data_IF_154566764315
#
_entry.id   IF_154566764315
#
_cell.length_a   1.000
_cell.length_b   1.000
_cell.length_c   1.000
_cell.angle_alpha   90.00
_cell.angle_beta   90.00
_cell.angle_gamma   90.00
#
_symmetry.space_group_name_H-M   'P 1'
#
loop_
_entity.id
_entity.type
_entity.pdbx_description
1 polymer ?
#
# COMPACT_ATOMS: atom_id res chain seq x y z
N UNK A 1 -0.87 4.09 15.71
CA UNK A 1 -0.87 5.33 15.34
C UNK A 1 -1.52 6.35 16.55
N UNK A 2 -0.35 7.04 17.10
CA UNK A 2 -0.08 8.63 17.60
C UNK A 2 -0.13 9.56 16.86
N UNK A 3 -1.31 10.50 16.41
CA UNK A 3 -1.37 11.31 15.84
C UNK A 3 -0.49 13.07 16.02
N UNK A 4 0.54 12.32 16.85
CA UNK A 4 1.93 12.96 16.75
C UNK A 4 2.45 13.11 15.81
N UNK A 5 3.05 13.78 14.40
CA UNK A 5 4.02 13.52 13.77
C UNK A 5 5.01 14.10 13.98
N UNK A 6 6.36 12.88 13.66
CA UNK A 6 7.49 13.16 14.22
C UNK A 6 7.85 14.29 13.61
N UNK A 7 8.78 15.14 14.81
CA UNK A 7 9.15 16.24 13.94
C UNK A 7 10.57 16.19 13.04
N UNK A 8 11.00 14.64 13.25
CA UNK A 8 12.22 14.41 12.53
C UNK A 8 12.02 14.30 11.51
N UNK A 9 10.87 13.27 11.28
CA UNK A 9 10.30 13.04 9.85
C UNK A 9 9.35 14.18 9.31
N UNK A 10 8.99 15.15 9.62
CA UNK A 10 8.52 16.27 9.26
C UNK A 10 10.21 17.00 8.18
N UNK A 11 10.98 17.33 8.98
CA UNK A 11 12.38 17.88 8.68
C UNK A 11 12.64 17.28 7.79
N UNK A 12 13.23 15.60 7.82
CA UNK A 12 13.45 15.20 6.67
C UNK A 12 12.40 15.28 5.72
N UNK A 13 11.28 15.19 5.23
CA UNK A 13 9.95 15.52 4.30
C UNK A 13 10.50 17.05 3.62
N UNK A 14 10.16 18.17 4.20
CA UNK A 14 10.48 19.64 4.00
C UNK A 14 11.86 19.52 3.03
N UNK A 15 13.28 18.83 3.91
CA UNK A 15 14.50 18.83 3.33
C UNK A 15 14.55 18.22 2.15
N UNK A 16 14.00 16.87 2.06
CA UNK A 16 14.17 15.81 1.11
C UNK A 16 13.29 17.16 -0.40
N UNK A 17 12.04 17.37 -0.18
CA UNK A 17 11.38 18.55 -1.02
C UNK A 17 12.37 19.51 -1.44
N UNK A 18 12.33 19.86 -0.18
CA UNK A 18 13.85 21.45 -1.22
C UNK A 18 14.95 21.23 -1.69
N UNK A 19 15.38 19.89 -1.39
CA UNK A 19 16.71 19.56 -2.38
C UNK A 19 16.37 19.06 -3.36
N UNK A 20 15.31 18.73 -3.73
CA UNK A 20 14.62 18.08 -4.76
C UNK A 20 14.01 19.30 -5.73
N UNK A 21 13.69 20.22 -5.28
CA UNK A 21 12.79 21.36 -6.18
C UNK A 21 14.42 22.50 -6.13
N UNK A 22 15.16 22.45 -5.57
CA UNK A 22 16.98 23.00 -6.02
C UNK A 22 17.61 22.37 -7.02
N UNK A 23 17.85 21.46 -6.93
CA UNK A 23 17.77 20.11 -8.40
C UNK A 23 17.25 20.64 -9.22
N UNK A 24 16.19 20.70 -9.42
CA UNK A 24 14.74 20.68 -10.41
C UNK A 24 14.83 22.27 -11.17
N UNK A 25 15.59 23.11 -10.03
CA UNK A 25 15.45 24.35 -10.87
C UNK A 25 16.63 24.93 -10.93
N UNK A 26 17.71 24.50 -10.40
CA UNK A 26 18.92 24.64 -10.91
C UNK A 26 18.92 24.31 -12.32
N UNK A 27 18.77 22.70 -12.86
CA UNK A 27 19.22 22.26 -14.09
C UNK A 27 17.87 22.21 -14.98
N UNK A 28 16.90 22.96 -14.55
CA UNK A 28 15.96 23.80 -15.81
C UNK A 28 16.37 24.56 -15.93
N UNK A 29 16.62 25.22 -15.51
CA UNK A 29 17.46 26.98 -15.73
C UNK A 29 18.81 26.58 -17.58
N UNK A 30 18.96 25.10 -17.23
CA UNK A 30 19.79 24.79 -18.29
C UNK A 30 19.20 24.40 -19.83
N UNK A 31 17.92 24.01 -19.87
CA UNK A 31 17.13 23.77 -20.70
C UNK A 31 16.68 25.08 -21.88
N UNK A 32 17.08 25.60 -22.70
CA UNK A 32 16.65 26.81 -23.15
C UNK A 32 16.22 26.78 -24.71
N UNK A 33 15.92 24.81 -24.57
CA UNK A 33 15.92 24.67 -26.49
C UNK A 33 14.61 23.73 -26.15
N UNK A 34 13.83 23.47 -27.19
CA UNK A 34 12.34 22.64 -27.32
C UNK A 34 13.10 21.06 -27.20
N UNK A 35 14.38 20.56 -27.92
CA UNK A 35 15.19 19.72 -28.04
C UNK A 35 15.92 19.35 -26.80
N UNK A 36 16.21 20.27 -25.76
CA UNK A 36 16.71 20.28 -24.47
C UNK A 36 15.37 19.67 -23.76
N UNK A 37 14.12 20.43 -24.01
CA UNK A 37 13.27 20.18 -23.11
C UNK A 37 12.36 18.43 -23.17
N UNK A 38 12.41 18.29 -24.37
CA UNK A 38 11.97 16.55 -25.00
C UNK A 38 13.27 15.89 -24.99
N UNK A 39 14.41 16.06 -25.42
CA UNK A 39 15.30 14.81 -25.63
C UNK A 39 16.70 15.24 -24.76
N UNK A 40 17.06 15.53 -23.92
CA UNK A 40 17.39 16.08 -22.94
C UNK A 40 19.26 16.87 -23.67
N UNK A 41 19.30 16.35 -25.09
CA UNK A 41 20.25 16.22 -25.72
C UNK A 41 20.85 15.19 -26.06
N UNK A 42 20.49 13.99 -25.42
CA UNK A 42 20.96 12.97 -25.12
C UNK A 42 21.95 12.75 -24.43
N UNK A 43 22.51 13.82 -23.77
CA UNK A 43 23.42 13.88 -22.40
C UNK A 43 23.04 13.26 -20.91
N UNK A 44 22.13 12.30 -21.22
CA UNK A 44 21.81 11.56 -20.36
C UNK A 44 22.12 10.00 -20.43
N UNK A 45 23.35 9.82 -19.32
CA UNK A 45 23.71 8.36 -19.02
C UNK A 45 22.47 7.30 -19.39
N UNK A 46 22.49 6.77 -19.95
CA UNK A 46 21.59 4.99 -19.94
C UNK A 46 21.38 4.85 -19.15
N UNK A 47 23.03 4.35 -17.63
CA UNK A 47 22.10 3.84 -16.34
C UNK A 47 21.26 5.38 -15.84
N UNK A 48 21.47 6.66 -15.92
CA UNK A 48 20.90 7.33 -15.21
C UNK A 48 19.08 7.26 -15.73
N UNK A 49 18.96 6.93 -16.80
CA UNK A 49 17.85 7.13 -17.61
C UNK A 49 16.87 5.99 -17.09
N UNK A 50 18.02 4.72 -17.20
CA UNK A 50 17.12 3.56 -17.29
C UNK A 50 16.73 3.65 -15.42
N UNK A 51 17.29 3.86 -14.31
CA UNK A 51 17.17 4.24 -12.91
C UNK A 51 16.29 5.04 -12.69
N UNK A 52 15.92 6.22 -13.41
CA UNK A 52 14.70 6.76 -13.55
C UNK A 52 13.31 6.01 -13.79
N UNK A 53 13.43 5.34 -14.91
CA UNK A 53 12.64 4.70 -15.50
C UNK A 53 12.19 3.69 -14.75
N UNK A 54 12.88 2.75 -13.82
CA UNK A 54 12.59 2.17 -13.23
C UNK A 54 12.33 2.41 -11.39
N UNK A 55 12.14 3.75 -11.57
CA UNK A 55 11.75 4.88 -10.21
C UNK A 55 10.21 4.87 -10.54
N UNK A 56 10.16 5.58 -11.33
CA UNK A 56 8.17 5.82 -11.78
C UNK A 56 8.21 4.43 -11.95
N UNK A 57 8.20 3.63 -12.53
CA UNK A 57 7.88 1.88 -12.67
C UNK A 57 7.38 1.29 -10.84
N UNK A 58 8.12 1.82 -10.17
CA UNK A 58 8.08 1.51 -8.87
C UNK A 58 7.03 2.61 -8.29
N UNK A 59 6.49 3.33 -8.38
CA UNK A 59 5.51 4.46 -8.24
C UNK A 59 5.42 3.66 -6.80
N UNK A 60 4.33 4.81 -6.24
CA UNK A 60 3.48 4.53 -4.69
C UNK A 60 2.31 3.67 -5.30
N UNK A 61 1.95 3.41 -6.36
CA UNK A 61 0.85 2.60 -6.68
C UNK A 61 1.13 1.09 -6.60
N UNK A 62 2.60 1.07 -7.32
CA UNK A 62 3.03 -0.44 -7.47
C UNK A 62 3.74 -0.90 -6.02
N UNK A 63 4.30 0.26 -5.30
CA UNK A 63 4.92 -0.41 -4.03
C UNK A 63 3.68 -0.56 -3.00
N UNK A 64 2.97 0.43 -2.87
CA UNK A 64 2.08 -0.22 -2.22
C UNK A 64 0.57 -0.59 -2.39
N UNK A 65 0.54 -0.98 -3.86
CA UNK A 65 -0.27 -1.71 -4.24
C UNK A 65 0.25 -3.03 -4.33
N UNK A 66 1.22 -3.67 -4.56
CA UNK A 66 1.83 -4.81 -4.66
C UNK A 66 1.77 -5.12 -2.84
N UNK A 67 2.79 -4.58 -2.15
CA UNK A 67 2.94 -5.23 -1.17
C UNK A 67 0.97 -5.07 -0.13
N UNK A 68 0.45 -4.33 -0.63
CA UNK A 68 -0.68 -4.63 -0.22
C UNK A 68 -1.57 -6.04 -0.48
N UNK A 69 -1.08 -6.06 -2.14
CA UNK A 69 -1.93 -7.10 -2.54
C UNK A 69 -1.26 -8.50 -2.02
N UNK A 70 -0.08 -8.48 -1.80
CA UNK A 70 0.95 -9.78 -0.83
C UNK A 70 0.31 -9.76 0.60
N UNK A 71 -0.25 -8.69 1.31
CA UNK A 71 -0.78 -8.64 2.87
C UNK A 71 -2.41 -9.17 2.50
N UNK A 72 -3.02 -9.67 1.40
CA UNK A 72 -4.10 -9.75 1.50
C UNK A 72 -4.40 -11.01 0.67
N UNK A 73 -3.58 -11.41 0.16
CA UNK A 73 -3.42 -12.61 -0.18
C UNK A 73 -2.56 -13.80 -0.73
N UNK A 74 -1.17 -13.04 0.55
CA UNK A 74 -0.49 -13.94 0.80
C UNK A 74 0.60 -14.65 -0.64
N UNK A 75 1.31 -15.59 -0.87
CA UNK A 75 2.10 -15.90 -1.86
C UNK A 75 1.37 -15.56 -3.31
N UNK A 76 0.03 -16.16 -2.93
CA UNK A 76 -0.81 -15.56 -4.58
C UNK A 76 -0.49 -14.29 -4.92
N UNK A 77 -0.60 -13.45 -4.43
CA UNK A 77 -0.51 -12.01 -4.39
C UNK A 77 0.85 -11.39 -4.82
N UNK A 78 1.98 -12.77 -4.42
CA UNK A 78 3.30 -12.57 -4.89
C UNK A 78 3.31 -12.70 -7.01
N UNK A 79 2.55 -13.95 -6.86
CA UNK A 79 2.80 -14.26 -8.11
C UNK A 79 2.35 -13.51 -9.23
N UNK A 80 0.96 -12.47 -8.78
CA UNK A 80 0.71 -11.11 -9.79
C UNK A 80 1.95 -10.39 -10.05
N UNK A 81 2.76 -9.89 -9.19
CA UNK A 81 4.14 -9.01 -9.22
C UNK A 81 4.64 -9.60 -10.26
N UNK A 82 5.14 -10.76 -10.66
CA UNK A 82 5.84 -11.35 -11.51
C UNK A 82 5.31 -11.04 -12.66
N UNK A 83 4.15 -10.87 -13.28
CA UNK A 83 3.21 -11.06 -14.70
C UNK A 83 3.76 -9.37 -14.94
N UNK A 84 3.08 -9.04 -13.47
CA UNK A 84 3.69 -7.19 -13.76
C UNK A 84 4.90 -6.82 -14.41
N UNK A 85 5.92 -7.25 -13.82
CA UNK A 85 7.35 -6.84 -14.50
C UNK A 85 7.63 -7.93 -15.37
N UNK A 86 6.81 -9.01 -15.93
CA UNK A 86 7.18 -9.72 -17.50
C UNK A 86 6.67 -8.85 -18.45
N UNK A 87 5.22 -8.01 -17.71
CA UNK A 87 4.84 -6.96 -19.20
C UNK A 87 6.01 -6.07 -19.77
N UNK A 88 5.95 -5.79 -18.54
CA UNK A 88 7.31 -4.20 -18.54
C UNK A 88 8.37 -4.75 -19.56
N UNK A 89 9.00 -5.81 -19.01
CA UNK A 89 10.14 -6.21 -20.64
C UNK A 89 9.34 -6.28 -21.89
N UNK A 90 8.40 -7.31 -21.85
CA UNK A 90 7.46 -7.04 -23.61
C UNK A 90 7.31 -5.58 -24.40
N UNK A 91 6.76 -4.77 -23.20
CA UNK A 91 6.76 -3.23 -23.90
C UNK A 91 8.22 -2.78 -24.07
N UNK A 92 8.97 -3.13 -23.23
CA UNK A 92 10.31 -2.26 -23.94
C UNK A 92 10.90 -3.21 -25.08
N UNK A 93 10.92 -4.18 -25.34
CA UNK A 93 10.72 -4.59 -26.36
C UNK A 93 10.18 -4.54 -28.12
N UNK A 94 8.61 -4.85 -27.68
CA UNK A 94 7.66 -4.85 -28.68
C UNK A 94 7.77 -3.14 -29.05
N UNK A 95 7.95 -1.99 -27.57
CA UNK A 95 7.15 -0.92 -28.16
C UNK A 95 8.47 0.01 -28.26
N UNK A 96 9.13 0.19 -27.32
CA UNK A 96 10.38 1.14 -27.28
C UNK A 96 11.10 0.86 -28.53
N UNK A 97 11.54 -0.04 -29.16
CA UNK A 97 12.00 0.49 -30.32
C UNK A 97 11.27 0.46 -31.84
N UNK A 98 10.19 0.08 -31.69
CA UNK A 98 9.64 0.99 -33.19
C UNK A 98 9.44 2.32 -32.86
N UNK A 99 8.93 2.77 -31.69
CA UNK A 99 9.36 4.19 -31.65
C UNK A 99 10.46 5.08 -31.49
N UNK A 100 11.56 4.22 -31.14
CA UNK A 100 13.01 4.73 -30.85
C UNK A 100 13.60 4.77 -32.74
N UNK A 101 13.06 3.79 -33.20
CA UNK A 101 13.73 4.17 -35.03
C UNK A 101 12.86 5.02 -35.60
N UNK A 102 11.57 5.32 -35.34
CA UNK A 102 10.28 5.95 -35.69
C UNK A 102 11.44 7.64 -35.49
N UNK A 103 12.08 7.84 -34.78
CA UNK A 103 12.63 9.26 -33.97
C UNK A 103 11.10 10.21 -34.27
N UNK A 104 10.37 9.86 -33.42
CA UNK A 104 8.97 10.48 -32.64
C UNK A 104 9.35 10.30 -31.35
N UNK A 105 8.80 11.97 -30.65
CA UNK A 105 8.52 12.30 -29.70
C UNK A 105 7.48 11.29 -28.60
N UNK A 106 6.23 11.50 -29.32
CA UNK A 106 5.21 10.99 -28.66
C UNK A 106 4.36 9.45 -29.62
N UNK A 107 3.67 8.85 -28.77
CA UNK A 107 3.22 7.61 -29.61
C UNK A 107 1.38 8.41 -30.39
N UNK A 108 0.93 9.27 -30.24
CA UNK A 108 0.22 9.75 -31.49
C UNK A 108 0.97 10.36 -32.81
N UNK A 109 2.30 10.78 -32.19
CA UNK A 109 3.25 11.31 -33.70
C UNK A 109 3.53 10.06 -34.27
N UNK A 110 3.81 9.12 -33.55
CA UNK A 110 4.14 7.61 -34.41
C UNK A 110 3.53 6.68 -34.79
N UNK A 111 1.95 6.94 -34.43
CA UNK A 111 1.00 6.83 -34.96
C UNK A 111 0.48 7.61 -36.44
N UNK A 112 0.67 8.65 -36.37
CA UNK A 112 0.27 9.90 -37.50
C UNK A 112 1.61 9.47 -38.35
N UNK A 113 2.38 9.12 -37.98
CA UNK A 113 4.08 8.88 -39.23
C UNK A 113 3.70 7.88 -39.56
N UNK A 114 2.98 6.71 -39.47
CA UNK A 114 2.82 5.50 -40.21
C UNK A 114 1.34 5.50 -41.22
N UNK A 115 0.71 6.24 -40.13
CA UNK A 115 -1.29 6.27 -40.74
C UNK A 115 -1.51 7.42 -41.80
N UNK A 116 -0.86 8.33 -41.56
CA UNK A 116 -1.13 9.80 -41.77
C UNK A 116 -2.58 10.28 -41.79
N UNK A 117 -3.38 10.47 -40.59
CA UNK A 117 -4.63 9.96 -40.25
C UNK A 117 -4.77 10.77 -39.03
N UNK A 118 -4.97 12.23 -39.33
CA UNK A 118 -5.96 13.12 -38.23
C UNK A 118 -6.75 12.01 -37.18
N UNK A 119 -7.75 11.30 -37.71
CA UNK A 119 -8.43 10.40 -36.47
C UNK A 119 -7.84 9.73 -35.66
N UNK A 120 -6.73 9.02 -36.79
CA UNK A 120 -5.80 8.19 -35.27
C UNK A 120 -5.26 9.18 -34.67
N UNK A 121 -4.35 10.03 -35.10
CA UNK A 121 -3.87 11.10 -34.09
C UNK A 121 -4.82 11.06 -33.03
N UNK A 122 -5.94 11.85 -33.10
CA UNK A 122 -6.97 12.19 -32.03
C UNK A 122 -7.37 11.23 -31.47
N UNK A 123 -7.49 9.60 -32.13
CA UNK A 123 -7.65 8.85 -30.78
C UNK A 123 -6.80 8.29 -30.08
N UNK A 124 -5.89 8.54 -30.73
CA UNK A 124 -4.03 8.10 -29.58
C UNK A 124 -4.24 9.05 -29.04
N UNK A 125 -4.30 10.70 -29.07
CA UNK A 125 -4.04 11.71 -27.90
C UNK A 125 -5.29 11.38 -26.79
N UNK A 126 -6.79 11.37 -27.33
CA UNK A 126 -7.71 11.21 -25.97
C UNK A 126 -7.71 9.63 -25.29
N UNK A 127 -7.14 8.70 -25.70
CA UNK A 127 -6.82 7.48 -25.19
C UNK A 127 -5.65 7.92 -24.43
N UNK A 128 -3.98 8.47 -24.82
CA UNK A 128 -3.10 8.80 -23.91
C UNK A 128 -3.40 9.36 -22.69
N UNK A 129 -4.40 10.39 -22.98
CA UNK A 129 -5.23 11.35 -21.96
C UNK A 129 -6.16 10.34 -20.41
N UNK A 130 -6.56 9.69 -21.32
CA UNK A 130 -7.79 8.79 -20.55
C UNK A 130 -7.09 7.70 -19.56
N UNK A 131 -6.32 7.03 -20.00
CA UNK A 131 -5.22 6.32 -19.63
C UNK A 131 -4.32 7.10 -18.02
N UNK A 132 -3.60 8.57 -18.66
CA UNK A 132 -3.02 9.57 -17.91
C UNK A 132 -3.76 10.08 -16.53
N UNK A 133 -5.19 9.76 -16.57
CA UNK A 133 -5.85 10.56 -15.55
C UNK A 133 -6.36 8.76 -14.79
N UNK A 134 -6.38 7.76 -15.12
CA UNK A 134 -6.77 6.96 -14.19
C UNK A 134 -5.56 6.29 -13.74
N UNK A 135 -4.49 6.82 -14.18
CA UNK A 135 -3.42 6.43 -14.12
C UNK A 135 -2.67 7.19 -12.53
N UNK A 136 -3.34 9.09 -12.49
CA UNK A 136 -2.93 9.91 -11.84
C UNK A 136 -3.94 9.56 -10.39
N UNK A 137 -5.21 8.63 -10.35
CA UNK A 137 -5.67 8.46 -8.96
C UNK A 137 -4.86 7.88 -8.25
N UNK A 138 -4.45 6.46 -8.56
CA UNK A 138 -4.13 5.85 -7.12
C UNK A 138 -2.87 6.69 -6.59
N UNK A 139 -2.00 7.64 -7.69
CA UNK A 139 -0.44 8.32 -7.28
C UNK A 139 -1.53 9.69 -6.02
N UNK A 140 -2.27 10.28 -6.44
CA UNK A 140 -3.15 10.80 -5.46
C UNK A 140 -3.40 10.48 -4.29
N UNK A 141 -4.34 9.92 -4.04
CA UNK A 141 -4.92 8.74 -3.42
C UNK A 141 -3.64 8.08 -2.17
N UNK A 142 -2.57 8.48 -2.72
CA UNK A 142 -1.27 8.02 -1.97
C UNK A 142 -0.45 9.01 -1.64
N UNK A 143 -0.75 10.15 -1.85
CA UNK A 143 0.32 11.30 -1.58
C UNK A 143 -0.93 11.70 -0.81
N UNK A 144 -2.39 11.62 -0.48
CA UNK A 144 -3.10 12.01 0.77
C UNK A 144 -2.99 11.13 1.76
N UNK A 145 -3.39 10.00 1.76
CA UNK A 145 -2.59 9.18 2.59
C UNK A 145 -1.14 9.21 3.62
N UNK A 146 -0.46 9.41 2.92
CA UNK A 146 0.32 9.95 3.75
C UNK A 146 1.02 10.95 4.44
N UNK A 147 -0.07 12.23 3.94
CA UNK A 147 0.13 13.58 4.43
C UNK A 147 -0.79 13.51 6.24
N UNK A 148 -1.83 13.04 6.14
CA UNK A 148 -2.14 12.93 7.52
C UNK A 148 -1.38 11.93 8.33
N UNK A 149 -0.60 11.34 8.64
CA UNK A 149 0.45 10.33 9.21
C UNK A 149 1.52 11.41 9.69
N UNK A 150 1.96 12.44 8.61
CA UNK A 150 3.24 12.82 8.49
C UNK A 150 2.91 14.33 9.20
N UNK A 151 2.00 15.23 8.38
CA UNK A 151 1.60 16.71 9.25
C UNK A 151 0.22 16.80 9.95
N UNK A 152 -0.78 15.29 9.62
CA UNK A 152 -1.42 15.41 10.86
C UNK A 152 -2.44 16.52 10.18
N UNK A 153 -2.76 16.85 8.58
CA UNK A 153 -3.54 17.61 8.03
C UNK A 153 -4.49 16.32 7.43
N UNK A 154 -5.69 16.93 6.95
CA UNK A 154 -6.88 16.33 6.42
C UNK A 154 -6.74 15.32 5.14
N UNK A 155 -6.87 14.33 4.23
CA UNK A 155 -6.89 13.82 3.34
C UNK A 155 -6.59 14.99 2.34
N UNK A 156 -7.85 15.80 1.66
CA UNK A 156 -7.81 16.43 1.22
C UNK A 156 -6.49 17.75 0.64
N UNK A 157 -6.31 18.19 1.89
CA UNK A 157 -4.83 18.99 2.18
C UNK A 157 -3.64 18.30 1.41
N UNK A 158 -3.56 17.48 1.43
CA UNK A 158 -2.52 16.59 1.32
C UNK A 158 -2.47 16.34 -0.28
N UNK A 159 -3.84 16.04 -0.93
CA UNK A 159 -4.00 15.65 -2.54
C UNK A 159 -3.41 16.97 -2.68
N UNK A 160 -4.35 18.28 -2.35
CA UNK A 160 -3.85 19.25 -2.79
C UNK A 160 -2.22 19.96 -3.25
N UNK A 161 -1.39 19.75 -1.35
CA UNK A 161 -0.39 20.40 -1.53
C UNK A 161 0.86 19.60 -2.75
N UNK A 162 0.66 18.09 -2.03
CA UNK A 162 1.56 17.45 -3.49
C UNK A 162 1.17 17.66 -4.60
N UNK A 163 -0.34 17.70 -5.18
CA UNK A 163 -0.86 18.34 -6.82
C UNK A 163 0.09 19.67 -7.23
N UNK A 164 -0.07 20.51 -6.53
CA UNK A 164 0.19 22.02 -6.83
C UNK A 164 1.96 21.30 -7.00
N UNK A 165 2.56 21.45 -6.13
CA UNK A 165 3.76 21.09 -5.72
C UNK A 165 4.89 20.43 -6.81
N UNK A 166 3.56 19.39 -7.47
CA UNK A 166 4.17 18.24 -8.66
C UNK A 166 3.81 19.41 -9.77
N UNK A 167 2.79 19.76 -9.95
CA UNK A 167 2.40 20.63 -11.21
C UNK A 167 3.87 21.77 -10.73
N UNK A 168 4.15 22.07 -9.89
CA UNK A 168 5.29 23.70 -9.91
C UNK A 168 6.43 22.86 -10.21
N UNK A 169 7.14 21.35 -9.96
CA UNK A 169 7.88 20.90 -10.69
C UNK A 169 7.75 21.07 -11.92
N UNK A 170 7.19 20.07 -12.19
CA UNK A 170 6.81 19.89 -13.59
C UNK A 170 6.98 20.92 -15.02
N UNK A 171 6.07 21.80 -14.56
CA UNK A 171 6.16 23.17 -15.10
C UNK A 171 7.26 23.91 -15.63
N UNK A 172 8.62 23.86 -14.34
CA UNK A 172 9.47 24.48 -14.48
C UNK A 172 10.95 23.77 -14.91
N UNK A 173 10.68 22.52 -14.51
CA UNK A 173 12.14 21.77 -14.92
C UNK A 173 12.65 21.03 -16.40
N UNK A 174 11.36 21.24 -17.13
CA UNK A 174 11.81 20.00 -18.66
C UNK A 174 12.19 18.58 -18.42
N UNK A 175 12.96 17.93 -19.09
CA UNK A 175 12.75 16.83 -18.80
C UNK A 175 13.70 16.38 -18.79
N UNK A 176 15.44 16.91 -18.90
CA UNK A 176 16.46 17.04 -18.35
C UNK A 176 16.46 16.68 -16.62
N UNK A 177 15.96 17.96 -16.31
CA UNK A 177 15.94 17.87 -14.87
C UNK A 177 14.95 16.93 -13.73
N UNK A 178 13.92 16.62 -14.68
CA UNK A 178 12.91 15.40 -14.09
C UNK A 178 13.74 14.45 -14.29
N UNK A 179 13.97 14.01 -15.30
CA UNK A 179 14.85 12.38 -15.00
C UNK A 179 16.43 12.46 -14.03
N UNK A 180 17.00 13.70 -13.69
CA UNK A 180 17.85 13.61 -12.70
C UNK A 180 17.03 13.67 -11.17
N UNK A 181 15.62 14.42 -11.02
CA UNK A 181 15.26 14.16 -9.93
C UNK A 181 14.18 12.26 -10.15
N UNK A 182 13.93 11.82 -10.89
CA UNK A 182 13.92 10.87 -10.78
C UNK A 182 14.40 9.55 -10.68
N UNK A 183 15.76 9.95 -11.04
CA UNK A 183 16.93 9.00 -11.09
C UNK A 183 16.69 9.01 -9.04
N UNK A 184 17.32 10.34 -9.30
CA UNK A 184 17.54 10.60 -7.02
C UNK A 184 16.73 9.94 -6.50
N UNK A 185 15.19 9.91 -7.19
CA UNK A 185 14.23 8.97 -5.97
C UNK A 185 14.26 7.47 -6.17
N UNK A 186 14.13 7.34 -7.67
CA UNK A 186 14.29 5.87 -7.55
C UNK A 186 15.75 5.12 -7.13
N UNK A 187 16.97 5.57 -7.29
CA UNK A 187 18.22 5.74 -6.41
C UNK A 187 17.73 5.11 -4.88
N UNK A 188 17.09 6.67 -4.10
CA UNK A 188 16.65 6.61 -2.47
C UNK A 188 16.01 5.24 -2.56
N UNK A 189 14.96 4.79 -3.32
CA UNK A 189 13.11 4.17 -3.40
C UNK A 189 14.32 2.65 -3.64
N UNK A 190 15.47 2.30 -4.71
CA UNK A 190 16.16 1.05 -4.42
C UNK A 190 17.12 0.94 -3.50
N UNK A 191 17.82 1.61 -2.76
CA UNK A 191 18.78 1.37 -1.50
C UNK A 191 17.82 1.51 0.06
N UNK A 192 16.93 1.96 -0.16
CA UNK A 192 15.77 1.82 0.85
C UNK A 192 15.45 0.20 1.16
N UNK A 193 14.48 0.10 -0.08
CA UNK A 193 14.30 -1.34 -0.03
C UNK A 193 15.40 -2.24 0.14
N UNK A 194 16.00 -2.20 -0.69
CA UNK A 194 17.27 -3.24 -0.43
C UNK A 194 17.97 -3.27 1.29
N UNK A 195 17.95 -2.67 1.72
CA UNK A 195 18.57 -2.49 3.17
C UNK A 195 17.08 -2.78 4.10
N UNK A 196 15.93 -2.68 3.79
CA UNK A 196 14.71 -3.46 4.78
C UNK A 196 14.70 -4.80 4.52
N UNK A 197 14.72 -4.79 3.07
CA UNK A 197 14.94 -6.69 2.60
C UNK A 197 16.33 -7.22 3.41
N UNK A 198 17.51 -6.37 3.72
CA UNK A 198 18.37 -7.29 4.26
C UNK A 198 18.27 -7.20 5.49
N UNK A 199 17.10 -6.30 6.26
CA UNK A 199 17.04 -6.12 7.64
C UNK A 199 15.69 -7.21 7.91
N UNK A 200 14.67 -7.60 6.89
CA UNK A 200 13.54 -8.22 7.49
C UNK A 200 14.24 -9.97 6.98
N UNK A 201 15.49 -9.92 6.24
CA UNK A 201 15.86 -11.58 5.63
C UNK A 201 16.84 -11.73 7.58
N UNK A 202 17.66 -10.90 7.47
CA UNK A 202 18.31 -11.29 9.16
C UNK A 202 17.44 -11.12 10.10
N UNK A 203 16.35 -10.56 10.36
CA UNK A 203 15.65 -11.07 11.73
C UNK A 203 14.10 -12.40 11.42
N UNK A 204 14.16 -12.86 10.19
CA UNK A 204 13.60 -14.04 9.78
C UNK A 204 11.91 -14.17 9.97
N UNK A 205 11.24 -14.79 10.30
CA UNK A 205 9.77 -15.17 10.75
C UNK A 205 10.17 -15.67 12.16
N UNK A 206 8.96 -15.33 12.89
CA UNK A 206 8.34 -15.52 13.98
C UNK A 206 7.12 -15.79 14.34
N UNK A 207 6.41 -17.11 14.83
CA UNK A 207 5.51 -17.52 15.45
C UNK A 207 4.70 -16.47 16.14
N UNK A 208 5.57 -15.87 17.17
CA UNK A 208 4.90 -15.33 18.10
C UNK A 208 5.61 -13.86 18.05
N UNK A 209 4.31 -12.74 17.73
CA UNK A 209 4.39 -11.16 17.60
C UNK A 209 4.86 -10.82 19.12
N UNK A 210 6.18 -10.88 19.68
CA UNK A 210 6.69 -9.74 20.62
C UNK A 210 5.39 -8.87 21.27
N UNK A 211 5.02 -8.72 22.45
CA UNK A 211 3.45 -8.18 22.82
C UNK A 211 2.24 -7.59 22.08
N UNK A 212 2.47 -8.77 20.60
CA UNK A 212 0.77 -8.10 20.15
C UNK A 212 -0.26 -9.11 20.58
N UNK A 213 -1.19 -8.58 20.35
CA UNK A 213 -2.94 -9.40 20.52
C UNK A 213 -2.75 -10.65 19.84
N UNK A 214 -3.42 -11.60 20.70
CA UNK A 214 -3.60 -13.00 20.16
C UNK A 214 -4.99 -12.88 19.85
N UNK A 215 -5.25 -12.90 18.47
CA UNK A 215 -6.79 -12.97 17.78
C UNK A 215 -7.29 -14.35 18.31
N UNK A 216 -8.58 -14.30 18.57
CA UNK A 216 -9.00 -15.33 19.36
C UNK A 216 -10.15 -16.30 18.31
N UNK A 217 -10.13 -17.69 18.32
CA UNK A 217 -11.03 -18.29 17.65
C UNK A 217 -11.55 -19.66 18.91
N UNK A 218 -13.06 -19.04 18.83
CA UNK A 218 -13.62 -19.63 19.49
C UNK A 218 -14.62 -20.72 18.92
N UNK A 219 -15.26 -21.45 19.74
CA UNK A 219 -16.23 -22.55 18.88
C UNK A 219 -15.27 -24.63 18.75
N UNK A 220 -15.88 -25.16 18.90
CA UNK A 220 -17.49 -24.95 17.65
C UNK A 220 -18.57 -24.83 18.52
N UNK A 221 -19.20 -23.99 17.79
CA UNK A 221 -20.48 -23.73 18.46
C UNK A 221 -21.91 -23.95 17.58
N UNK A 222 -22.86 -24.72 18.65
CA UNK A 222 -24.02 -25.63 17.94
C UNK A 222 -25.28 -23.99 17.32
N UNK A 223 -25.53 -24.29 16.43
CA UNK A 223 -26.66 -23.01 16.04
C UNK A 223 -28.20 -23.09 17.03
N UNK A 224 -28.24 -24.23 17.88
CA UNK A 224 -29.50 -24.04 18.47
C UNK A 224 -29.35 -23.27 19.89
N UNK A 225 -27.87 -23.38 20.59
CA UNK A 225 -27.94 -22.65 22.03
C UNK A 225 -26.83 -22.31 21.87
N UNK A 226 -26.07 -21.45 20.81
CA UNK A 226 -24.68 -20.55 20.78
C UNK A 226 -24.49 -19.52 21.75
N UNK A 227 -25.96 -19.14 21.89
CA UNK A 227 -25.54 -18.27 22.68
C UNK A 227 -25.40 -18.60 23.99
N UNK A 228 -25.83 -19.40 25.11
CA UNK A 228 -25.49 -19.75 26.17
C UNK A 228 -24.03 -20.45 26.41
N UNK A 229 -23.42 -21.54 25.44
CA UNK A 229 -22.64 -21.66 24.68
C UNK A 229 -21.67 -20.06 25.13
N UNK A 230 -21.79 -19.37 24.60
CA UNK A 230 -21.15 -18.21 24.20
C UNK A 230 -20.82 -17.60 25.29
N UNK A 231 -21.60 -17.51 26.34
CA UNK A 231 -21.76 -16.72 27.39
C UNK A 231 -21.08 -17.13 28.67
N UNK A 232 -21.19 -18.63 28.88
CA UNK A 232 -20.38 -19.67 29.25
C UNK A 232 -18.85 -19.87 29.41
N UNK A 233 -18.25 -19.33 28.16
CA UNK A 233 -17.14 -19.68 27.64
C UNK A 233 -16.08 -18.59 28.25
N UNK A 234 -15.13 -18.93 28.84
CA UNK A 234 -13.96 -19.04 29.98
C UNK A 234 -13.16 -16.88 29.54
N UNK A 235 -13.08 -17.32 28.18
CA UNK A 235 -12.68 -16.04 27.76
C UNK A 235 -13.82 -15.06 27.34
N UNK A 236 -15.13 -14.91 27.65
CA UNK A 236 -16.27 -14.31 27.84
C UNK A 236 -16.82 -14.12 28.79
N UNK A 237 -16.07 -14.39 29.60
CA UNK A 237 -16.61 -14.00 31.43
C UNK A 237 -16.82 -12.82 31.63
N UNK A 238 -17.58 -12.15 32.01
CA UNK A 238 -17.75 -11.05 32.24
C UNK A 238 -18.22 -9.79 30.75
N UNK A 239 -17.95 -10.11 30.02
CA UNK A 239 -19.05 -9.51 28.26
C UNK A 239 -20.15 -9.70 28.26
N UNK A 240 -21.07 -9.47 27.62
CA UNK A 240 -22.68 -9.71 27.10
C UNK A 240 -22.54 -9.42 25.85
N UNK A 241 -23.74 -10.00 25.42
CA UNK A 241 -23.69 -9.99 24.31
C UNK A 241 -24.54 -8.42 23.97
N UNK A 242 -24.05 -8.05 22.45
CA UNK A 242 -25.09 -6.83 21.92
C UNK A 242 -26.09 -7.62 21.10
N UNK A 243 -27.25 -7.18 21.42
CA UNK A 243 -27.86 -7.56 20.50
C UNK A 243 -28.12 -7.09 18.90
N UNK A 244 -28.32 -7.51 17.64
CA UNK A 244 -27.91 -7.19 16.40
C UNK A 244 -29.22 -6.22 15.64
N UNK A 245 -29.01 -5.03 16.19
CA UNK A 245 -29.86 -3.67 15.49
C UNK A 245 -29.30 -3.00 14.30
N UNK A 246 -30.07 -2.80 13.46
CA UNK A 246 -29.97 -1.33 12.39
C UNK A 246 -29.24 -2.24 11.53
N UNK A 247 -28.22 -2.29 11.00
CA UNK A 247 -26.89 -2.10 10.18
C UNK A 247 -26.02 -4.27 10.84
N UNK A 248 -26.67 -4.02 11.97
CA UNK A 248 -26.36 -5.50 12.02
C UNK A 248 -26.99 -6.49 11.97
N UNK A 249 -28.20 -6.70 11.42
CA UNK A 249 -28.92 -7.64 11.91
C UNK A 249 -28.62 -8.54 10.84
N UNK A 250 -28.60 -8.62 9.94
CA UNK A 250 -28.75 -9.48 8.68
C UNK A 250 -27.12 -10.03 8.67
N UNK A 251 -25.78 -9.50 9.12
CA UNK A 251 -24.46 -9.22 8.95
C UNK A 251 -24.00 -10.48 10.08
N UNK A 252 -22.86 -11.70 9.49
CA UNK A 252 -22.57 -12.49 9.66
C UNK A 252 -21.66 -12.20 11.14
N UNK A 253 -21.76 -11.34 11.87
CA UNK A 253 -21.41 -10.58 13.04
C UNK A 253 -22.07 -10.51 14.34
N UNK A 254 -20.78 -11.19 15.27
CA UNK A 254 -21.67 -11.32 16.65
C UNK A 254 -20.31 -10.42 17.70
N UNK A 255 -21.59 -9.78 18.20
CA UNK A 255 -20.71 -8.79 19.37
C UNK A 255 -21.16 -8.82 20.59
N UNK A 256 -19.37 -8.47 21.45
CA UNK A 256 -19.51 -8.39 22.99
C UNK A 256 -19.14 -7.04 23.47
N UNK A 257 -19.70 -6.84 24.64
CA UNK A 257 -19.46 -6.39 25.58
C UNK A 257 -18.51 -5.84 26.23
N UNK A 258 -17.30 -5.87 26.99
CA UNK A 258 -16.45 -6.19 28.18
C UNK A 258 -16.99 -5.29 28.94
N UNK A 259 -17.77 -5.52 30.07
CA UNK A 259 -18.23 -4.28 30.86
C UNK A 259 -16.84 -3.88 32.40
N UNK A 260 -15.98 -4.11 32.46
CA UNK A 260 -14.75 -3.33 33.30
C UNK A 260 -14.16 -2.71 31.71
N UNK A 261 -14.30 -2.61 31.18
CA UNK A 261 -13.58 -1.83 29.69
C UNK A 261 -14.72 -0.67 28.77
N UNK A 262 -15.59 -1.07 28.75
CA UNK A 262 -16.99 -0.56 27.56
C UNK A 262 -16.26 -1.03 26.20
N UNK A 263 -15.30 -1.77 26.00
CA UNK A 263 -14.78 -2.62 24.74
C UNK A 263 -15.76 -3.45 24.13
N UNK A 264 -16.11 -3.13 22.70
CA UNK A 264 -16.77 -3.71 21.79
C UNK A 264 -15.58 -4.46 20.96
N UNK A 265 -15.71 -5.95 21.46
CA UNK A 265 -15.40 -7.34 20.58
C UNK A 265 -16.45 -7.41 19.36
N UNK A 266 -16.07 -7.82 18.32
CA UNK A 266 -16.62 -8.16 16.97
C UNK A 266 -16.22 -9.45 16.91
N UNK A 267 -16.86 -10.60 16.14
CA UNK A 267 -16.58 -11.91 16.54
C UNK A 267 -17.38 -12.40 14.87
N UNK A 268 -16.69 -12.75 13.65
CA UNK A 268 -17.42 -13.26 12.65
C UNK A 268 -18.00 -14.90 12.55
N UNK A 269 -18.92 -14.77 12.45
CA UNK A 269 -20.02 -16.43 12.25
C UNK A 269 -19.27 -16.94 11.07
N UNK A 270 -18.46 -17.43 10.94
CA UNK A 270 -17.81 -18.89 9.87
C UNK A 270 -18.70 -20.03 10.36
N UNK A 271 -19.36 -20.35 9.23
CA UNK A 271 -19.85 -22.02 9.26
C UNK A 271 -19.19 -22.78 8.94
N UNK A 272 -18.73 -24.19 9.91
CA UNK A 272 -18.02 -24.68 10.07
C UNK A 272 -18.41 -26.02 9.18
N UNK A 273 -19.90 -26.47 9.57
CA UNK A 273 -21.14 -27.76 8.74
C UNK A 273 -22.09 -27.31 8.78
N UNK A 274 -23.16 -27.88 8.41
CA UNK A 274 -24.95 -27.50 8.28
C UNK A 274 -25.53 -26.87 9.58
N UNK A 275 -24.92 -27.57 10.53
CA UNK A 275 -25.28 -26.94 12.41
C UNK A 275 -24.26 -26.60 13.17
N UNK A 276 -23.07 -26.65 13.00
CA UNK A 276 -22.19 -25.48 13.52
C UNK A 276 -21.55 -24.60 12.71
N UNK A 277 -20.94 -23.54 14.06
CA UNK A 277 -19.89 -22.61 13.47
C UNK A 277 -18.87 -22.03 14.31
N UNK A 278 -17.54 -21.85 13.91
CA UNK A 278 -16.90 -20.92 14.67
C UNK A 278 -16.86 -19.08 14.36
N UNK A 279 -16.56 -18.85 15.88
CA UNK A 279 -16.01 -17.30 15.87
C UNK A 279 -14.86 -17.05 15.97
N UNK A 280 -14.92 -16.24 14.86
CA UNK A 280 -12.89 -15.46 14.62
C UNK A 280 -13.52 -14.22 15.24
N UNK A 281 -12.35 -13.93 15.98
CA UNK A 281 -12.06 -12.13 16.74
C UNK A 281 -11.79 -11.29 15.79
N UNK A 282 -12.77 -10.45 15.05
CA UNK A 282 -12.76 -9.26 14.72
C UNK A 282 -11.99 -8.00 15.03
N UNK A 283 -11.71 -7.02 14.63
CA UNK A 283 -11.97 -5.57 14.51
C UNK A 283 -12.39 -4.79 14.04
N UNK A 284 -12.86 -3.89 14.57
CA UNK A 284 -14.01 -2.65 14.22
C UNK A 284 -13.36 -1.53 14.57
N UNK A 285 -13.57 -0.55 13.48
CA UNK A 285 -13.76 1.02 12.98
C UNK A 285 -15.37 1.38 13.29
N UNK A 286 -15.72 2.29 13.96
CA UNK A 286 -16.54 3.05 13.90
C UNK A 286 -16.65 4.56 13.72
N UNK A 287 -17.05 5.37 12.79
CA UNK A 287 -16.44 6.62 12.72
C UNK A 287 -18.27 7.32 12.57
N UNK A 288 -17.80 7.95 13.61
CA UNK A 288 -18.96 8.80 14.12
C UNK A 288 -19.57 9.77 13.17
N UNK A 289 -20.74 10.30 13.37
CA UNK A 289 -20.97 11.70 12.33
C UNK A 289 -20.13 13.21 13.00
N UNK A 290 -19.98 13.12 14.29
CA UNK A 290 -18.87 14.20 14.60
C UNK A 290 -17.63 14.13 14.02
N UNK A 291 -17.53 12.56 13.34
CA UNK A 291 -15.73 12.70 12.42
C UNK A 291 -14.75 12.03 13.44
N UNK A 292 -15.72 11.84 14.59
CA UNK A 292 -14.89 11.26 15.41
C UNK A 292 -14.70 9.31 15.20
N UNK A 293 -13.27 8.68 15.23
CA UNK A 293 -12.90 7.62 15.03
C UNK A 293 -12.81 6.68 16.22
N UNK A 294 -13.75 5.64 16.33
CA UNK A 294 -13.20 4.56 17.16
C UNK A 294 -12.80 3.13 17.12
N UNK A 295 -11.85 2.99 17.95
CA UNK A 295 -11.76 1.74 17.51
C UNK A 295 -12.24 0.47 19.05
N UNK A 296 -12.93 -0.55 18.70
CA UNK A 296 -12.82 -1.45 19.97
C UNK A 296 -14.53 -1.04 20.71
N UNK A 297 -15.18 0.36 19.97
CA UNK A 297 -15.74 1.35 20.96
C UNK A 297 -15.30 2.35 21.88
N UNK A 298 -13.75 2.34 21.85
CA UNK A 298 -12.59 3.53 22.37
C UNK A 298 -12.33 4.37 21.32
N UNK A 299 -12.30 5.56 22.17
CA UNK A 299 -11.27 6.46 21.41
C UNK A 299 -10.19 5.83 20.85
N UNK A 300 -9.40 6.33 19.22
CA UNK A 300 -8.45 5.82 19.06
C UNK A 300 -7.07 6.40 19.83
N UNK A 301 -6.22 5.34 20.25
CA UNK A 301 -5.35 6.02 20.90
C UNK A 301 -4.66 4.83 21.42
N UNK A 302 -3.36 4.83 22.28
CA UNK A 302 -2.37 4.08 23.32
C UNK A 302 -2.38 4.68 24.51
N UNK A 303 -3.49 5.38 25.27
CA UNK A 303 -3.55 5.94 26.72
C UNK A 303 -4.58 4.82 27.03
N UNK A 304 -4.71 4.96 28.50
CA UNK A 304 -5.56 4.43 29.52
C UNK A 304 -6.98 4.81 28.45
N UNK A 305 -7.55 3.53 28.54
CA UNK A 305 -9.20 3.91 28.12
C UNK A 305 -9.23 4.13 26.32
N UNK A 306 -8.27 3.89 25.67
CA UNK A 306 -7.65 4.03 24.66
C UNK A 306 -7.87 2.35 23.57
N UNK A 307 -8.24 2.63 22.63
CA UNK A 307 -8.00 1.36 21.45
C UNK A 307 -6.93 1.43 20.49
N UNK A 308 -6.44 1.04 19.69
CA UNK A 308 -5.71 0.71 18.91
C UNK A 308 -5.89 -0.31 17.86
N UNK A 309 -5.97 -0.45 16.34
CA UNK A 309 -6.39 -1.52 15.61
C UNK A 309 -4.76 -2.51 15.96
N UNK A 310 -4.84 -3.83 16.14
CA UNK A 310 -3.82 -4.92 16.29
C UNK A 310 -3.20 -5.37 14.46
N UNK A 311 -1.87 -5.34 14.09
CA UNK A 311 -1.37 -5.99 13.02
C UNK A 311 -2.27 -6.82 12.83
N UNK A 312 -2.37 -7.42 11.53
CA UNK A 312 -3.33 -8.56 11.16
C UNK A 312 -2.50 -9.28 10.08
N UNK A 313 -2.23 -10.01 9.81
CA UNK A 313 -1.08 -11.12 9.16
C UNK A 313 -0.02 -12.08 10.09
N UNK A 314 -0.57 -13.16 10.39
CA UNK A 314 1.52 -13.69 10.95
C UNK A 314 1.15 -15.03 10.37
N UNK A 315 2.49 -15.75 10.58
CA UNK A 315 2.91 -16.94 10.99
C UNK A 315 1.92 -17.35 11.43
N UNK A 316 1.42 -18.24 11.76
CA UNK A 316 0.75 -19.43 12.53
C UNK A 316 1.80 -20.33 12.94
N UNK A 317 2.17 -21.10 12.15
CA UNK A 317 3.14 -22.17 12.14
C UNK A 317 4.34 -22.07 10.89
N UNK A 318 5.44 -22.43 11.47
CA UNK A 318 6.35 -22.23 10.90
C UNK A 318 6.87 -24.29 10.62
N UNK A 319 7.43 -24.22 9.65
CA UNK A 319 8.19 -25.70 9.47
C UNK A 319 8.66 -26.27 10.89
N UNK A 320 8.52 -27.67 10.70
CA UNK A 320 8.79 -28.36 11.87
C UNK A 320 8.02 -27.97 13.01
N UNK A 321 7.40 -27.43 13.19
CA UNK A 321 6.14 -25.97 14.55
C UNK A 321 7.80 -25.19 14.95
N UNK A 322 8.64 -25.07 14.30
CA UNK A 322 9.86 -23.65 15.02
C UNK A 322 9.32 -22.75 15.47
N UNK A 323 9.85 -21.74 16.38
CA UNK A 323 9.00 -20.58 16.77
C UNK A 323 9.56 -19.18 16.15
N UNK A 324 10.91 -19.40 15.78
CA UNK A 324 11.78 -18.54 14.84
C UNK A 324 12.41 -19.75 13.79
N UNK A 325 13.02 -18.85 13.10
CA UNK A 325 13.65 -19.39 12.16
C UNK A 325 15.64 -18.32 12.06
N UNK A 326 15.31 -17.36 12.39
CA UNK A 326 16.67 -16.80 12.38
C UNK A 326 16.87 -16.25 11.23
N UNK A 327 18.04 -15.55 10.57
CA UNK A 327 19.06 -15.20 9.54
C UNK A 327 18.46 -16.10 8.53
N UNK A 328 18.06 -15.43 7.70
CA UNK A 328 17.22 -16.33 6.29
C UNK A 328 18.60 -15.85 4.90
N UNK A 329 18.65 -16.51 4.10
CA UNK A 329 19.01 -16.54 2.26
C UNK A 329 17.23 -15.98 1.68
N UNK A 330 17.65 -15.39 0.88
CA UNK A 330 16.96 -15.07 -0.06
C UNK A 330 15.76 -16.50 -0.77
N UNK A 331 16.24 -17.31 -1.30
CA UNK A 331 15.85 -18.63 -1.49
C UNK A 331 15.09 -19.07 -0.52
N UNK A 332 15.80 -19.79 0.59
CA UNK A 332 15.47 -19.83 2.05
C UNK A 332 14.41 -19.17 2.92
N UNK A 333 14.01 -18.16 2.21
CA UNK A 333 12.92 -17.07 3.27
C UNK A 333 11.69 -17.88 2.30
N UNK A 334 11.72 -17.81 0.42
CA UNK A 334 10.61 -18.36 0.12
C UNK A 334 9.95 -19.77 -0.06
N UNK A 335 11.23 -20.44 0.26
CA UNK A 335 11.10 -22.12 0.62
C UNK A 335 10.27 -22.11 2.09
N UNK A 336 10.73 -21.05 2.73
CA UNK A 336 10.62 -21.67 4.45
C UNK A 336 9.17 -20.84 4.50
N UNK A 337 8.47 -19.51 3.33
CA UNK A 337 7.24 -19.25 3.44
C UNK A 337 6.14 -19.76 2.47
N UNK A 338 6.41 -20.58 2.06
CA UNK A 338 5.83 -21.65 0.96
C UNK A 338 5.46 -23.16 1.99
N UNK A 339 6.32 -23.28 2.97
CA UNK A 339 5.90 -24.56 3.95
C UNK A 339 5.42 -24.09 4.98
N UNK A 340 5.13 -22.27 5.41
CA UNK A 340 4.92 -22.01 6.37
C UNK A 340 3.23 -21.88 6.36
N UNK A 341 2.22 -22.16 7.62
CA UNK A 341 0.81 -21.43 7.64
C UNK A 341 1.00 -19.91 7.38
N UNK A 342 0.34 -19.55 7.24
CA UNK A 342 -0.08 -17.41 7.25
C UNK A 342 -1.71 -17.81 7.38
N UNK A 343 -1.36 -16.90 8.48
CA UNK A 343 -3.19 -16.44 8.98
C UNK A 343 -3.11 -14.69 8.38
N UNK A 344 -3.85 -14.80 6.90
CA UNK A 344 -4.01 -13.83 5.95
C UNK A 344 -5.25 -12.87 6.80
N UNK A 345 -5.37 -11.13 6.43
CA UNK A 345 -6.26 -10.63 7.18
C UNK A 345 -7.30 -11.20 5.55
N UNK A 346 -8.50 -11.44 6.05
CA UNK A 346 -9.40 -11.23 5.04
C UNK A 346 -10.63 -9.98 5.43
N UNK A 347 -11.12 -8.96 4.50
CA UNK A 347 -11.95 -7.82 4.63
C UNK A 347 -12.76 -8.38 4.62
N UNK A 348 -14.21 -8.68 5.46
CA UNK A 348 -15.31 -9.00 4.88
C UNK A 348 -16.81 -7.93 4.61
#
# INVERSE_FOLDING_TARGET
MTDQPSPLAIILFFLFVGVTLGISFFLGRQAKSSKGYFAAHGQIPWFVNGLAFAGDYLSAASFLGICGMIAFYGYDGFLYSIGYLAGWIVALFVVAEPMKRLGKFTFADALDARFGSRGIRLAAGISTLAVSIFYLIPQMVGAGALIRPLLNFPHYVGVLLVGVTVILIVVTAGMVSTTWVQFLKGSLLVIFSAVLTVLILQRGFETEPNNQHTFMTLGPFSDSNWTNELVSHEEIQGQTIIPAEGIWKDQPFVRTRQMSSDRITVWSRDPLDKQNFILREGQMITTRSDGKVLVAGLPIGTGPGEATLYPVGRVSRLPNNAQKTGPLGLLSFFSILENSEIMLWRKK
#
